data_IF_740725463403
#
_entry.id   IF_740725463403
#
_cell.length_a   1.000
_cell.length_b   1.000
_cell.length_c   1.000
_cell.angle_alpha   90.00
_cell.angle_beta   90.00
_cell.angle_gamma   90.00
#
_symmetry.space_group_name_H-M   'P 1'
#
loop_
_entity.id
_entity.type
_entity.pdbx_description
1 polymer ?
#
# COMPACT_ATOMS: atom_id res chain seq x y z
N UNK A 1 5.94 -13.86 26.58
CA UNK A 1 7.06 -12.86 25.96
C UNK A 1 5.78 -11.70 25.20
N UNK A 2 5.39 -10.44 25.48
CA UNK A 2 4.66 -9.11 25.22
C UNK A 2 4.95 -9.19 23.93
N UNK A 3 4.21 -9.31 22.75
CA UNK A 3 3.75 -9.33 21.66
C UNK A 3 4.16 -7.85 21.05
N UNK A 4 4.62 -7.36 20.11
CA UNK A 4 5.04 -5.93 20.16
C UNK A 4 3.74 -5.53 19.15
N UNK A 5 2.08 -5.42 19.63
CA UNK A 5 1.15 -5.16 18.99
C UNK A 5 1.08 -3.66 18.01
N UNK A 6 1.71 -3.48 18.34
CA UNK A 6 2.07 -1.48 17.49
C UNK A 6 2.58 -1.80 15.70
N UNK A 7 2.88 -2.87 15.72
CA UNK A 7 3.16 -2.58 14.00
C UNK A 7 1.82 -3.24 13.11
N UNK A 8 1.32 -2.17 12.73
CA UNK A 8 0.17 -2.17 12.13
C UNK A 8 1.37 -2.09 10.83
N UNK A 9 1.20 -3.60 9.93
CA UNK A 9 2.10 -3.82 8.68
C UNK A 9 1.73 -2.48 7.51
N UNK A 10 3.05 -1.84 7.52
CA UNK A 10 3.37 -0.78 6.87
C UNK A 10 3.32 -1.77 5.58
N UNK A 11 2.50 -1.47 4.18
CA UNK A 11 2.27 -2.03 2.87
C UNK A 11 2.96 -0.90 1.93
N UNK A 12 4.17 -1.43 2.03
CA UNK A 12 4.79 -0.37 0.67
C UNK A 12 3.90 0.14 -0.54
N UNK A 13 4.46 1.42 -0.80
CA UNK A 13 3.17 1.98 -1.65
C UNK A 13 3.70 2.13 -2.97
N UNK A 14 5.33 2.53 -3.28
CA UNK A 14 5.74 2.42 -4.61
C UNK A 14 5.50 1.19 -5.96
N UNK A 15 5.47 0.22 -5.27
CA UNK A 15 5.20 -1.16 -6.21
C UNK A 15 3.63 -1.25 -6.78
N UNK A 16 2.82 -0.54 -5.81
CA UNK A 16 1.30 -0.39 -6.03
C UNK A 16 1.20 1.10 -7.23
N UNK A 17 1.69 1.89 -6.93
CA UNK A 17 1.67 2.99 -7.86
C UNK A 17 1.33 2.86 -9.28
N UNK A 18 0.02 3.29 -9.59
CA UNK A 18 -0.28 3.35 -10.48
C UNK A 18 -0.77 4.80 -11.62
N UNK A 19 -0.21 5.35 -12.94
CA UNK A 19 -0.68 6.48 -13.35
C UNK A 19 -0.95 5.77 -14.90
N UNK A 20 -1.71 7.28 -14.98
CA UNK A 20 -2.47 6.82 -16.64
C UNK A 20 -0.97 7.25 -17.85
N UNK A 21 -0.46 7.88 -17.31
CA UNK A 21 1.11 8.14 -18.51
C UNK A 21 2.27 7.53 -17.56
N UNK A 22 3.21 6.31 -18.45
CA UNK A 22 4.30 5.78 -18.07
C UNK A 22 5.05 6.49 -17.44
N UNK A 23 5.60 7.94 -17.98
CA UNK A 23 6.84 8.69 -17.20
C UNK A 23 6.14 8.91 -15.70
N UNK A 24 4.82 9.86 -16.15
CA UNK A 24 4.40 10.04 -14.48
C UNK A 24 4.53 8.77 -13.61
N UNK A 25 4.00 7.54 -14.05
CA UNK A 25 4.20 6.55 -12.74
C UNK A 25 5.38 6.51 -12.64
N UNK A 26 6.59 6.40 -13.25
CA UNK A 26 7.92 6.29 -12.65
C UNK A 26 8.65 7.44 -12.21
N UNK A 27 8.27 8.70 -12.08
CA UNK A 27 8.41 9.69 -11.23
C UNK A 27 7.41 9.73 -10.33
N UNK A 28 6.64 9.21 -9.79
CA UNK A 28 5.62 9.34 -8.63
C UNK A 28 5.97 7.72 -8.01
N UNK A 29 6.55 7.26 -8.79
CA UNK A 29 7.23 5.51 -7.58
C UNK A 29 8.63 6.06 -7.30
N UNK A 30 9.07 6.73 -7.52
CA UNK A 30 10.69 7.09 -7.04
C UNK A 30 10.20 8.31 -6.04
N UNK A 31 9.44 8.55 -6.23
CA UNK A 31 8.83 9.88 -4.90
C UNK A 31 8.79 8.52 -3.92
N UNK A 32 7.28 7.39 -4.45
CA UNK A 32 6.69 6.49 -3.20
C UNK A 32 7.90 5.71 -2.54
N UNK A 33 8.80 5.66 -3.85
CA UNK A 33 9.88 4.55 -3.13
C UNK A 33 10.30 5.13 -2.14
N UNK A 34 10.67 6.71 -1.64
CA UNK A 34 11.28 7.35 -0.86
C UNK A 34 10.71 7.67 0.70
N UNK A 35 9.16 7.61 0.17
CA UNK A 35 8.42 7.60 1.33
C UNK A 35 8.45 6.48 2.03
N UNK A 36 8.74 5.29 1.35
CA UNK A 36 8.60 3.96 1.74
C UNK A 36 9.54 3.56 2.67
N UNK A 37 10.84 4.33 2.03
CA UNK A 37 12.22 4.36 2.65
C UNK A 37 12.19 5.52 3.98
N UNK A 38 11.22 6.27 4.51
CA UNK A 38 10.72 7.81 5.33
C UNK A 38 10.29 6.54 6.16
N UNK A 39 9.16 5.51 6.21
CA UNK A 39 8.49 4.97 6.92
C UNK A 39 9.02 3.58 8.20
N UNK A 40 9.95 2.74 6.52
CA UNK A 40 10.89 1.90 7.00
C UNK A 40 12.07 2.57 8.32
N UNK A 41 12.57 3.78 8.30
CA UNK A 41 13.35 4.30 8.81
C UNK A 41 12.96 5.11 10.13
N UNK A 42 11.33 5.12 10.09
CA UNK A 42 10.51 5.77 11.22
C UNK A 42 10.66 7.22 11.29
N UNK A 43 11.24 7.80 10.36
CA UNK A 43 10.97 9.19 10.16
C UNK A 43 9.72 9.51 10.32
N UNK A 44 9.50 11.13 11.15
CA UNK A 44 7.75 11.73 10.95
C UNK A 44 7.67 12.20 9.69
N UNK A 45 6.86 12.60 9.11
CA UNK A 45 7.04 13.28 7.74
C UNK A 45 5.41 13.70 7.23
N UNK A 46 4.40 12.53 7.71
CA UNK A 46 2.93 12.94 7.68
C UNK A 46 2.42 13.97 8.86
N UNK A 47 1.62 14.70 8.16
CA UNK A 47 1.32 16.06 8.52
C UNK A 47 -0.42 15.82 8.92
N UNK A 48 -0.56 14.55 8.23
CA UNK A 48 -2.32 14.57 8.80
C UNK A 48 -2.59 12.80 10.07
N UNK A 49 -3.06 13.63 10.62
CA UNK A 49 -3.89 12.21 11.70
C UNK A 49 -5.20 11.33 11.15
N UNK A 50 -6.03 11.94 10.04
CA UNK A 50 -7.03 11.11 9.59
C UNK A 50 -6.10 9.53 8.86
N UNK A 51 -7.25 8.60 9.38
CA UNK A 51 -7.11 7.27 8.28
C UNK A 51 -7.17 7.70 7.24
N UNK A 52 -5.79 6.83 6.48
CA UNK A 52 -5.90 6.38 5.16
C UNK A 52 -5.68 7.16 4.43
N UNK A 53 -5.04 8.66 5.15
CA UNK A 53 -4.33 9.91 4.15
C UNK A 53 -3.30 10.06 4.79
N UNK A 54 -2.41 10.03 3.36
CA UNK A 54 -0.89 10.90 3.60
C UNK A 54 -0.74 12.51 3.32
N UNK A 55 -0.65 12.80 3.97
CA UNK A 55 0.02 14.41 3.83
C UNK A 55 0.96 14.79 3.97
N UNK A 56 1.87 15.14 2.40
CA UNK A 56 3.17 15.33 2.48
C UNK A 56 3.69 16.69 2.41
N UNK A 57 4.65 17.48 3.01
CA UNK A 57 5.12 18.89 2.61
C UNK A 57 5.75 19.04 1.12
N UNK A 58 5.52 19.43 0.59
CA UNK A 58 6.58 19.72 -0.97
C UNK A 58 7.65 20.08 -0.86
N UNK A 59 7.61 21.38 0.01
CA UNK A 59 9.03 22.04 1.13
C UNK A 59 9.80 21.06 1.80
N UNK A 60 9.46 20.29 1.97
CA UNK A 60 10.41 18.94 3.08
C UNK A 60 10.73 17.92 2.20
N UNK A 61 10.58 18.02 1.13
CA UNK A 61 10.68 16.21 0.68
C UNK A 61 12.13 16.66 -0.07
N UNK A 62 12.51 17.41 -0.17
CA UNK A 62 14.08 17.25 -0.36
C UNK A 62 15.11 16.66 0.44
N UNK A 63 14.51 17.74 2.16
CA UNK A 63 15.04 17.26 2.71
C UNK A 63 14.96 15.81 4.22
N UNK A 64 13.58 15.65 3.27
CA UNK A 64 13.53 13.56 4.00
C UNK A 64 14.24 12.80 2.52
N UNK A 65 14.50 13.48 1.28
CA UNK A 65 15.43 12.26 0.78
C UNK A 65 16.51 12.63 1.08
N UNK A 66 17.52 14.02 1.33
CA UNK A 66 18.60 14.29 2.38
C UNK A 66 18.97 13.07 3.22
N UNK A 67 17.60 12.92 4.10
CA UNK A 67 17.73 12.36 5.54
C UNK A 67 18.15 10.83 5.20
N UNK A 68 17.20 10.41 4.38
CA UNK A 68 17.19 9.12 3.85
C UNK A 68 18.39 8.28 3.05
N UNK A 69 18.81 9.57 2.72
CA UNK A 69 20.62 9.17 1.75
C UNK A 69 21.40 9.59 2.25
N UNK A 70 21.22 10.02 3.89
CA UNK A 70 22.48 10.14 4.49
C UNK A 70 23.90 9.33 4.75
N UNK A 71 23.66 8.26 4.03
CA UNK A 71 25.01 6.77 3.88
C UNK A 71 25.20 6.93 2.04
N UNK A 72 24.71 7.51 1.14
CA UNK A 72 24.72 7.10 -0.12
C UNK A 72 25.33 7.91 -1.05
N UNK A 73 25.87 9.10 -0.36
CA UNK A 73 26.91 9.40 -0.71
C UNK A 73 26.86 10.61 -1.88
N UNK A 74 25.42 10.55 -2.66
CA UNK A 74 25.35 11.64 -3.82
C UNK A 74 23.70 11.49 -4.07
N UNK A 75 23.02 12.49 -3.45
CA UNK A 75 21.40 12.55 -3.35
C UNK A 75 21.49 14.21 -3.95
N UNK A 76 20.83 13.70 -5.29
CA UNK A 76 20.47 14.87 -6.38
C UNK A 76 18.82 15.50 -6.00
N UNK A 77 18.60 16.66 -5.99
CA UNK A 77 17.31 17.24 -5.68
C UNK A 77 16.46 16.72 -6.75
N UNK A 78 15.40 16.55 -5.81
CA UNK A 78 13.97 16.33 -6.68
C UNK A 78 13.81 17.74 -7.26
N UNK A 79 13.30 17.84 -8.64
CA UNK A 79 11.93 18.71 -9.27
C UNK A 79 10.69 18.80 -8.89
N UNK A 80 10.38 19.09 -7.87
CA UNK A 80 9.36 19.65 -6.99
C UNK A 80 8.50 19.72 -8.17
N UNK A 81 8.41 20.89 -8.86
CA UNK A 81 7.92 21.10 -10.37
C UNK A 81 7.20 20.52 -11.41
N UNK A 82 8.10 20.10 -11.70
CA UNK A 82 7.93 18.54 -12.42
C UNK A 82 7.43 17.76 -11.86
N UNK A 83 7.77 16.88 -10.46
CA UNK A 83 6.76 16.35 -9.68
C UNK A 83 5.78 16.24 -9.68
N UNK A 84 5.08 17.82 -9.39
CA UNK A 84 3.98 18.12 -9.21
C UNK A 84 2.88 17.54 -10.28
N UNK A 85 3.63 18.16 -11.16
CA UNK A 85 2.64 17.83 -12.23
C UNK A 85 1.91 16.18 -12.98
N UNK A 86 3.46 15.48 -12.54
CA UNK A 86 3.11 14.01 -12.71
C UNK A 86 2.04 13.55 -11.43
N UNK A 87 1.81 14.33 -10.41
CA UNK A 87 0.61 14.15 -9.34
C UNK A 87 -0.50 13.89 -9.96
N UNK A 88 -0.93 14.63 -10.67
CA UNK A 88 -2.25 14.52 -11.04
C UNK A 88 -2.42 13.33 -12.46
N UNK A 89 -1.46 12.90 -12.86
CA UNK A 89 -1.60 11.56 -13.87
C UNK A 89 -1.69 10.39 -12.68
N UNK A 90 -2.24 10.13 -11.22
CA UNK A 90 -1.92 9.23 -10.22
C UNK A 90 -3.26 8.84 -10.13
N UNK A 91 -3.67 7.56 -10.75
CA UNK A 91 -4.59 6.76 -10.05
C UNK A 91 -4.59 6.03 -8.84
N UNK A 92 -3.33 5.84 -8.23
CA UNK A 92 -3.21 5.21 -7.07
C UNK A 92 -1.26 5.76 -6.69
N UNK A 93 -1.49 5.92 -5.63
CA UNK A 93 -2.79 6.61 -4.66
C UNK A 93 -3.26 7.80 -5.00
N UNK A 94 -4.57 8.07 -4.47
CA UNK A 94 -5.08 8.94 -5.53
C UNK A 94 -4.19 10.26 -5.27
N UNK A 95 -4.37 11.27 -5.60
CA UNK A 95 -3.98 12.62 -5.34
C UNK A 95 -5.29 13.38 -5.27
N UNK A 96 -5.19 14.14 -4.18
CA UNK A 96 -6.46 15.25 -3.68
C UNK A 96 -6.33 16.35 -4.10
N UNK A 97 -5.04 16.84 -4.56
CA UNK A 97 -4.59 17.93 -4.80
C UNK A 97 -3.85 18.58 -3.57
N UNK A 98 -3.45 19.68 -3.49
CA UNK A 98 -2.42 21.08 -2.73
C UNK A 98 -3.33 21.18 -1.63
N UNK A 99 -3.69 21.12 -0.63
CA UNK A 99 -3.99 21.62 1.02
C UNK A 99 -3.17 22.32 1.67
N UNK A 100 -4.21 22.88 2.56
CA UNK A 100 -3.51 23.98 3.92
C UNK A 100 -3.90 22.98 5.29
N UNK A 101 -3.15 22.26 6.02
CA UNK A 101 -3.39 21.50 7.13
C UNK A 101 -2.52 22.22 8.38
N UNK A 102 -3.31 22.02 9.50
CA UNK A 102 -2.60 22.18 10.76
C UNK A 102 -1.92 20.73 11.27
N UNK A 103 -0.58 21.67 10.89
CA UNK A 103 0.49 20.10 11.66
C UNK A 103 0.65 20.09 12.47
N UNK A 104 0.28 18.37 12.74
CA UNK A 104 0.41 17.95 14.62
C UNK A 104 2.19 17.59 14.71
N UNK A 105 2.77 17.48 13.47
CA UNK A 105 4.56 17.28 13.74
C UNK A 105 4.73 18.78 13.37
N UNK A 106 4.53 19.64 13.18
CA UNK A 106 4.94 21.24 12.89
C UNK A 106 4.37 22.52 13.83
N UNK A 107 4.65 22.20 14.94
CA UNK A 107 4.16 23.21 16.22
C UNK A 107 2.67 23.53 16.14
N UNK A 108 1.94 22.83 15.54
CA UNK A 108 0.38 23.19 15.06
C UNK A 108 0.35 24.32 14.01
N UNK A 109 1.41 24.83 13.29
CA UNK A 109 1.23 25.55 12.45
C UNK A 109 0.71 24.86 11.26
N UNK A 110 0.22 26.02 10.19
CA UNK A 110 -0.38 25.92 9.02
C UNK A 110 0.72 25.60 8.20
N UNK A 111 0.53 24.38 7.57
CA UNK A 111 1.19 23.84 6.31
C UNK A 111 1.10 23.51 5.28
N UNK A 112 1.30 23.86 4.02
CA UNK A 112 0.90 23.28 2.78
C UNK A 112 1.90 22.18 1.96
N UNK A 113 0.52 21.16 1.79
CA UNK A 113 0.60 20.26 1.78
C UNK A 113 0.35 19.08 0.58
N UNK A 114 0.87 18.06 0.25
CA UNK A 114 0.15 17.33 -0.99
C UNK A 114 -0.69 16.32 -0.52
N UNK A 115 -1.75 16.51 -0.18
CA UNK A 115 -2.52 15.28 0.13
C UNK A 115 -2.96 13.92 -0.78
N UNK A 116 -2.62 12.48 -0.44
CA UNK A 116 -2.92 11.71 -1.34
C UNK A 116 -3.85 10.43 -0.24
N UNK A 117 -5.34 9.97 -1.20
CA UNK A 117 -5.57 9.08 -0.58
C UNK A 117 -5.29 7.75 -0.43
N UNK A 118 -4.94 6.83 0.23
CA UNK A 118 -4.46 5.85 0.17
C UNK A 118 -5.79 4.86 0.42
N UNK A 119 -5.93 3.40 0.11
CA UNK A 119 -7.13 2.61 -0.27
C UNK A 119 -6.30 2.19 0.93
N UNK A 120 -7.55 2.27 1.82
CA UNK A 120 -7.70 1.38 2.91
C UNK A 120 -7.78 0.50 3.34
N UNK A 121 -7.31 -0.27 3.54
CA UNK A 121 -8.04 -1.74 4.00
C UNK A 121 -8.94 -1.61 4.92
N UNK A 122 -9.67 -0.90 4.41
CA UNK A 122 -10.98 -0.85 5.72
C UNK A 122 -11.64 -2.08 6.09
N UNK A 123 -11.42 -2.93 6.86
CA UNK A 123 -11.88 -3.89 7.35
C UNK A 123 -13.54 -3.47 7.65
N UNK A 124 -13.93 -2.60 7.57
CA UNK A 124 -14.85 -1.73 8.51
C UNK A 124 -16.16 -1.40 7.43
N UNK A 125 -16.12 -0.77 5.88
CA UNK A 125 -16.99 -1.42 5.01
C UNK A 125 -16.83 -2.10 4.28
N UNK A 126 -17.78 -3.14 4.15
CA UNK A 126 -17.62 -4.33 3.00
C UNK A 126 -18.06 -3.37 2.07
N UNK A 127 -17.08 -3.65 1.05
CA UNK A 127 -16.87 -3.25 -0.64
C UNK A 127 -18.67 -3.63 -1.11
N UNK A 128 -19.39 -2.58 -1.58
CA UNK A 128 -20.71 -2.99 -1.79
C UNK A 128 -21.18 -4.25 -2.68
N UNK A 129 -21.52 -5.45 -2.05
CA UNK A 129 -21.84 -6.64 -2.39
C UNK A 129 -21.20 -7.31 -3.90
N UNK A 130 -20.52 -7.74 -3.34
CA UNK A 130 -19.48 -8.71 -3.96
C UNK A 130 -20.58 -10.31 -4.40
N UNK A 131 -21.10 -10.62 -5.10
CA UNK A 131 -22.21 -11.54 -5.16
C UNK A 131 -21.80 -12.65 -4.95
N UNK A 132 -22.56 -13.03 -4.27
CA UNK A 132 -22.23 -14.56 -2.73
C UNK A 132 -21.87 -16.04 -3.80
N UNK A 133 -22.71 -15.93 -5.07
CA UNK A 133 -22.03 -17.02 -6.20
C UNK A 133 -20.88 -16.33 -6.57
N UNK A 134 -20.49 -15.59 -6.63
CA UNK A 134 -19.33 -15.08 -7.34
C UNK A 134 -18.13 -15.32 -6.40
N UNK A 135 -18.51 -15.00 -5.06
CA UNK A 135 -17.35 -15.19 -3.95
C UNK A 135 -17.28 -16.71 -3.85
N UNK A 136 -18.16 -17.81 -3.98
CA UNK A 136 -18.22 -18.96 -3.87
C UNK A 136 -17.34 -19.79 -4.79
N UNK A 137 -17.33 -19.09 -6.25
CA UNK A 137 -17.35 -19.24 -7.50
C UNK A 137 -15.57 -19.25 -7.87
N UNK A 138 -15.17 -17.74 -7.10
CA UNK A 138 -13.88 -17.51 -7.15
C UNK A 138 -13.35 -18.41 -6.15
N UNK A 139 -13.38 -18.76 -4.67
CA UNK A 139 -13.04 -19.81 -4.07
C UNK A 139 -12.80 -21.26 -3.93
N UNK A 140 -14.02 -21.61 -5.33
CA UNK A 140 -14.26 -23.05 -5.75
C UNK A 140 -13.06 -23.06 -6.95
N UNK A 141 -13.07 -22.19 -7.74
CA UNK A 141 -11.90 -22.57 -8.74
C UNK A 141 -10.46 -22.18 -8.46
N UNK A 142 -10.52 -21.46 -7.22
CA UNK A 142 -8.64 -21.17 -6.66
C UNK A 142 -8.52 -22.50 -6.02
N UNK A 143 -9.56 -23.39 -4.92
CA UNK A 143 -9.40 -24.28 -4.59
C UNK A 143 -9.20 -25.29 -6.03
N UNK A 144 -9.81 -25.33 -6.86
CA UNK A 144 -9.62 -26.55 -7.72
C UNK A 144 -8.12 -26.26 -8.27
N UNK A 145 -7.88 -25.10 -8.83
CA UNK A 145 -6.54 -24.47 -9.42
C UNK A 145 -5.32 -25.19 -8.85
N UNK A 146 -5.57 -25.50 -7.14
CA UNK A 146 -4.85 -25.56 -6.12
C UNK A 146 -4.46 -26.80 -5.82
N UNK A 147 -5.59 -27.78 -5.97
CA UNK A 147 -5.52 -29.13 -6.00
C UNK A 147 -5.17 -29.85 -7.72
N UNK A 148 -5.23 -29.10 -8.38
CA UNK A 148 -4.60 -29.64 -9.66
C UNK A 148 -3.15 -29.21 -9.14
N UNK A 149 -2.52 -28.49 -8.77
CA UNK A 149 -0.95 -27.74 -8.64
C UNK A 149 -0.67 -28.69 -7.76
N UNK A 150 -1.13 -29.14 -6.41
CA UNK A 150 -0.56 -30.22 -5.63
C UNK A 150 -0.61 -31.47 -6.48
N UNK A 151 -1.76 -31.61 -7.17
CA UNK A 151 -2.07 -33.21 -7.72
C UNK A 151 -0.63 -33.48 -8.65
N UNK A 152 -0.47 -31.97 -9.99
CA UNK A 152 0.86 -32.29 -10.48
C UNK A 152 2.26 -32.02 -9.55
N UNK A 153 2.14 -32.10 -8.70
CA UNK A 153 3.45 -31.80 -7.89
C UNK A 153 4.11 -33.16 -7.52
N UNK A 154 3.10 -33.56 -7.05
CA UNK A 154 3.44 -35.68 -7.30
C UNK A 154 3.99 -36.07 -8.62
N UNK A 155 4.09 -35.59 -9.10
CA UNK A 155 4.49 -36.07 -10.62
C UNK A 155 5.22 -35.22 -11.52
N UNK A 156 5.30 -34.04 -11.00
CA UNK A 156 6.34 -32.90 -12.02
C UNK A 156 7.51 -32.30 -10.96
N UNK A 157 8.39 -32.61 -11.22
CA UNK A 157 9.45 -32.22 -9.66
C UNK A 157 10.02 -30.74 -9.91
N UNK A 158 9.44 -29.54 -11.04
CA UNK A 158 9.92 -28.19 -11.07
C UNK A 158 9.08 -27.56 -10.46
N UNK A 159 7.73 -27.72 -10.32
CA UNK A 159 6.61 -26.97 -9.34
C UNK A 159 6.55 -27.25 -7.58
N UNK A 160 7.94 -26.83 -7.29
CA UNK A 160 7.81 -26.83 -5.73
C UNK A 160 7.34 -26.08 -5.21
N UNK A 161 5.90 -25.36 -4.49
CA UNK A 161 5.29 -24.63 -4.24
C UNK A 161 6.44 -24.25 -2.43
N UNK A 162 6.69 -23.44 -2.09
CA UNK A 162 6.90 -23.15 -0.48
C UNK A 162 6.22 -23.06 0.18
N UNK A 163 6.15 -24.12 1.33
CA UNK A 163 5.01 -24.35 2.33
C UNK A 163 5.04 -22.57 2.87
N UNK A 164 5.39 -21.61 2.84
CA UNK A 164 4.58 -20.05 3.44
C UNK A 164 3.77 -19.67 2.46
N UNK A 165 4.20 -19.82 0.55
CA UNK A 165 3.46 -19.78 -0.08
C UNK A 165 2.07 -20.64 0.20
N UNK A 166 2.08 -21.72 0.02
CA UNK A 166 0.43 -22.66 0.76
C UNK A 166 -0.02 -22.20 2.23
N UNK A 167 0.64 -21.64 3.16
CA UNK A 167 -0.02 -21.45 4.38
C UNK A 167 -0.75 -19.90 4.45
N UNK A 168 -0.20 -19.31 3.23
CA UNK A 168 -0.03 -17.66 2.84
C UNK A 168 -1.98 -17.75 1.96
N UNK A 169 -1.79 -18.87 0.92
CA UNK A 169 -2.90 -19.11 0.44
C UNK A 169 -4.37 -20.00 1.06
N UNK A 170 -4.12 -20.38 1.86
CA UNK A 170 -5.11 -21.36 2.94
C UNK A 170 -5.29 -19.99 3.66
N UNK A 171 -4.60 -19.51 4.66
CA UNK A 171 -5.28 -17.72 5.44
C UNK A 171 -6.05 -17.33 4.57
N UNK A 172 -5.83 -17.46 2.82
CA UNK A 172 -6.38 -16.29 2.48
C UNK A 172 -8.20 -17.13 2.09
N UNK A 173 -7.92 -18.24 2.10
CA UNK A 173 -8.97 -19.44 1.69
C UNK A 173 -10.09 -19.09 3.04
N UNK A 174 -9.41 -19.49 4.12
CA UNK A 174 -9.99 -19.32 5.30
C UNK A 174 -10.90 -18.21 5.72
N UNK A 175 -10.21 -17.26 5.08
CA UNK A 175 -10.89 -15.90 5.52
C UNK A 175 -12.05 -15.59 4.56
N UNK A 176 -12.02 -15.80 3.50
CA UNK A 176 -13.05 -15.84 2.77
C UNK A 176 -14.28 -17.20 3.02
N UNK A 177 -13.94 -18.06 3.19
CA UNK A 177 -15.18 -19.04 3.78
C UNK A 177 -15.64 -18.19 5.02
N UNK A 178 -14.43 -18.07 6.19
CA UNK A 178 -15.37 -17.01 7.51
C UNK A 178 -16.41 -16.33 7.36
N UNK A 179 -15.53 -15.20 5.81
CA UNK A 179 -16.82 -14.31 5.74
C UNK A 179 -17.92 -14.68 4.54
N UNK A 180 -18.52 -15.94 4.31
CA UNK A 180 -19.61 -16.36 3.82
C UNK A 180 -20.32 -17.01 5.11
N UNK A 181 -19.92 -17.81 6.37
CA UNK A 181 -20.30 -18.27 7.13
C UNK A 181 -20.91 -17.36 7.89
N UNK A 182 -20.28 -16.44 8.33
CA UNK A 182 -20.54 -15.56 9.31
C UNK A 182 -22.16 -14.51 8.40
N UNK A 183 -21.79 -14.57 6.88
CA UNK A 183 -23.34 -13.99 6.79
C UNK A 183 -24.62 -15.31 5.93
N UNK A 184 -24.18 -16.51 6.53
CA UNK A 184 -24.99 -17.48 6.15
C UNK A 184 -25.86 -17.70 7.75
N UNK A 185 -25.24 -17.49 8.61
CA UNK A 185 -25.74 -17.31 10.42
C UNK A 185 -26.60 -16.46 10.63
N UNK A 186 -26.43 -15.20 9.57
CA UNK A 186 -27.32 -14.15 10.28
C UNK A 186 -28.77 -14.56 9.53
#
# INVERSE_FOLDING_TARGET
MLFNENIIPYVPIAPRVQASNPKSQLLCEKLFEMIDRCVKAQITFNHDTAKGLLSVSPDQLNDLLREVSKNDGKTKDLDIDVLKQSLNDLIYPKFNGELTVISPIWNQEEIRVWQFQLNQIDRANPMQTLDKELLLDQTLSNLRIWRQSLEAAGNDKDVTYSNNDLIYKLMELEHKLELVQSQIEE
#
